data_IF_469808073836
#
_entry.id   IF_469808073836
#
_cell.length_a   1.000
_cell.length_b   1.000
_cell.length_c   1.000
_cell.angle_alpha   90.00
_cell.angle_beta   90.00
_cell.angle_gamma   90.00
#
_symmetry.space_group_name_H-M   'P 1'
#
loop_
_entity.id
_entity.type
_entity.pdbx_description
1 polymer ?
#
# COMPACT_ATOMS: atom_id res chain seq x y z
N UNK A 1 -34.75 -2.77 -69.39
CA UNK A 1 -33.73 -4.30 -69.15
C UNK A 1 -33.09 -4.03 -68.43
N UNK A 2 -32.56 -4.83 -66.79
CA UNK A 2 -32.21 -4.59 -65.91
C UNK A 2 -30.56 -4.01 -66.02
N UNK A 3 -30.29 -3.32 -64.97
CA UNK A 3 -28.40 -3.13 -63.93
C UNK A 3 -29.05 -2.82 -62.82
N UNK A 4 -28.82 -3.83 -61.82
CA UNK A 4 -28.15 -3.50 -60.47
C UNK A 4 -26.47 -3.14 -60.09
N UNK A 5 -26.78 -2.42 -59.04
CA UNK A 5 -25.25 -1.96 -57.81
C UNK A 5 -24.75 -0.56 -57.63
N UNK A 6 -25.04 -0.47 -56.28
CA UNK A 6 -24.49 -0.86 -55.71
C UNK A 6 -24.73 0.42 -54.21
N UNK A 7 -24.91 -0.16 -53.07
CA UNK A 7 -24.79 1.28 -52.07
C UNK A 7 -23.74 1.23 -50.89
N UNK A 8 -23.15 2.23 -50.92
CA UNK A 8 -21.76 2.14 -50.07
C UNK A 8 -22.66 2.48 -48.50
N UNK A 9 -21.81 1.18 -48.07
CA UNK A 9 -22.27 0.96 -46.20
C UNK A 9 -21.22 2.06 -45.76
N UNK A 10 -21.80 2.80 -44.44
CA UNK A 10 -21.64 3.79 -43.81
C UNK A 10 -20.82 2.65 -42.37
N UNK A 11 -19.71 2.54 -42.49
CA UNK A 11 -18.74 1.60 -41.16
C UNK A 11 -19.03 2.23 -40.05
N UNK A 12 -19.80 2.00 -39.21
CA UNK A 12 -19.89 2.23 -37.94
C UNK A 12 -19.15 1.29 -37.01
N UNK A 13 -18.15 2.49 -35.81
CA UNK A 13 -17.38 1.54 -34.94
C UNK A 13 -18.18 0.89 -33.77
N UNK A 14 -18.17 -1.06 -34.31
CA UNK A 14 -18.15 -1.88 -33.29
C UNK A 14 -17.32 -2.10 -32.18
N UNK A 15 -16.70 -2.30 -31.33
CA UNK A 15 -18.14 -3.03 -30.28
C UNK A 15 -18.37 -2.80 -28.90
N UNK A 16 -19.19 -2.42 -28.10
CA UNK A 16 -18.96 -2.76 -26.81
C UNK A 16 -19.86 -4.42 -26.78
N UNK A 17 -19.06 -5.04 -26.28
CA UNK A 17 -19.75 -6.55 -26.12
C UNK A 17 -20.46 -6.78 -25.02
N UNK A 18 -22.14 -7.29 -25.19
CA UNK A 18 -23.03 -7.18 -24.15
C UNK A 18 -23.12 -8.53 -24.10
N UNK A 19 -23.56 -9.40 -23.07
CA UNK A 19 -23.19 -10.68 -22.45
C UNK A 19 -24.79 -10.79 -22.55
N UNK A 20 -25.44 -12.28 -22.91
CA UNK A 20 -26.75 -11.93 -22.91
C UNK A 20 -27.48 -12.28 -21.84
N UNK A 21 -26.60 -12.75 -20.83
CA UNK A 21 -27.14 -13.71 -19.66
C UNK A 21 -27.93 -12.94 -19.23
N UNK A 22 -28.98 -13.32 -18.47
CA UNK A 22 -29.93 -12.80 -17.54
C UNK A 22 -29.16 -12.62 -15.99
N UNK A 23 -29.17 -12.05 -15.33
CA UNK A 23 -28.25 -11.58 -13.76
C UNK A 23 -26.91 -11.28 -13.97
N UNK A 24 -26.33 -11.37 -15.36
CA UNK A 24 -25.00 -10.90 -15.25
C UNK A 24 -24.86 -9.33 -14.80
N UNK A 25 -23.97 -8.99 -13.46
CA UNK A 25 -23.67 -8.19 -13.13
C UNK A 25 -21.99 -7.79 -13.80
N UNK A 26 -22.33 -7.20 -15.00
CA UNK A 26 -20.73 -6.76 -15.55
C UNK A 26 -21.12 -5.17 -15.62
N UNK A 27 -20.55 -5.00 -14.62
CA UNK A 27 -19.71 -3.78 -14.01
C UNK A 27 -19.36 -2.91 -15.54
N UNK A 28 -20.06 -2.40 -16.72
CA UNK A 28 -19.76 -1.83 -17.81
C UNK A 28 -18.80 -0.51 -17.71
N UNK A 29 -17.41 -0.60 -17.20
CA UNK A 29 -16.61 0.52 -17.33
C UNK A 29 -16.61 1.20 -18.84
N UNK A 30 -17.54 1.86 -18.96
CA UNK A 30 -17.42 3.00 -20.16
C UNK A 30 -16.38 4.04 -19.93
N UNK A 31 -15.60 3.17 -20.96
CA UNK A 31 -14.00 4.15 -21.27
C UNK A 31 -14.34 5.55 -22.08
N UNK A 32 -14.64 6.65 -21.68
CA UNK A 32 -15.27 7.86 -22.18
C UNK A 32 -13.97 8.68 -22.78
N UNK A 33 -13.27 7.90 -23.09
CA UNK A 33 -11.94 8.06 -24.15
C UNK A 33 -12.63 9.18 -25.31
N UNK A 34 -12.13 9.95 -26.01
CA UNK A 34 -13.37 10.93 -26.78
C UNK A 34 -12.28 11.58 -27.70
N UNK A 35 -12.33 11.92 -28.95
CA UNK A 35 -11.55 12.21 -30.31
C UNK A 35 -10.30 11.43 -30.38
N UNK A 36 -9.71 12.32 -31.12
CA UNK A 36 -8.50 11.30 -32.12
C UNK A 36 -7.36 11.73 -31.18
N UNK A 37 -6.39 10.64 -31.12
CA UNK A 37 -5.26 10.80 -30.52
C UNK A 37 -3.95 10.36 -30.97
N UNK A 38 -2.90 11.19 -30.84
CA UNK A 38 -1.72 10.33 -31.56
C UNK A 38 -1.26 9.67 -30.31
N UNK A 39 -1.15 10.06 -29.42
CA UNK A 39 -0.60 9.71 -28.03
C UNK A 39 -0.85 9.81 -26.60
N UNK A 40 -1.47 9.35 -25.76
CA UNK A 40 -0.70 7.65 -25.89
C UNK A 40 -2.35 6.92 -26.49
N UNK A 41 -1.85 5.31 -27.04
CA UNK A 41 -3.36 4.57 -26.92
C UNK A 41 -3.91 4.57 -25.78
N UNK A 42 -5.47 4.24 -26.22
CA UNK A 42 -6.39 3.96 -24.77
C UNK A 42 -6.14 2.78 -23.78
N UNK A 43 -5.67 3.80 -22.45
CA UNK A 43 -5.97 2.55 -21.15
C UNK A 43 -4.51 2.05 -21.29
N UNK A 44 -3.33 2.36 -22.26
CA UNK A 44 -1.90 2.32 -22.18
C UNK A 44 -1.81 1.87 -20.60
N UNK A 45 -0.98 1.17 -20.28
CA UNK A 45 -0.66 1.19 -18.78
C UNK A 45 1.57 1.52 -19.06
N UNK A 46 1.90 2.36 -17.49
CA UNK A 46 2.85 2.62 -17.60
C UNK A 46 2.92 2.17 -16.03
N UNK A 47 4.42 2.68 -15.89
CA UNK A 47 5.34 1.88 -15.03
C UNK A 47 5.89 3.15 -13.85
N UNK A 48 5.73 4.01 -12.50
CA UNK A 48 7.07 4.26 -11.62
C UNK A 48 7.94 3.34 -11.28
N UNK A 49 8.95 3.75 -11.74
CA UNK A 49 10.25 2.86 -12.12
C UNK A 49 10.59 2.33 -10.49
N UNK A 50 11.98 1.09 -10.41
CA UNK A 50 11.85 0.79 -9.44
C UNK A 50 12.69 1.79 -9.22
N UNK A 51 13.18 3.43 -9.24
CA UNK A 51 13.95 4.09 -8.51
C UNK A 51 12.75 5.06 -8.16
N UNK A 52 11.47 4.82 -8.13
CA UNK A 52 10.72 5.79 -7.72
C UNK A 52 10.50 7.07 -8.33
N UNK A 53 10.75 6.77 -9.48
CA UNK A 53 10.54 7.60 -10.81
C UNK A 53 9.10 7.62 -11.10
N UNK A 54 8.62 8.63 -11.51
CA UNK A 54 7.17 8.79 -12.53
C UNK A 54 7.52 8.69 -13.49
N UNK A 55 6.56 8.07 -14.86
CA UNK A 55 7.06 7.49 -16.18
C UNK A 55 6.65 8.80 -17.09
N UNK A 56 7.46 8.98 -18.08
CA UNK A 56 7.08 10.11 -19.15
C UNK A 56 6.28 9.36 -19.85
N UNK A 57 4.74 10.54 -19.95
CA UNK A 57 3.59 10.12 -20.48
C UNK A 57 3.64 11.73 -20.95
N UNK A 58 4.00 11.04 -22.73
CA UNK A 58 3.40 12.28 -23.45
C UNK A 58 1.97 11.88 -24.09
N UNK A 59 1.00 13.18 -24.08
CA UNK A 59 -0.26 13.19 -24.82
C UNK A 59 -0.33 14.14 -25.96
N UNK A 60 -0.84 13.27 -26.77
CA UNK A 60 -1.04 14.23 -27.90
C UNK A 60 -2.24 13.80 -28.89
N UNK A 61 -2.66 15.08 -29.06
CA UNK A 61 -4.25 15.26 -29.99
C UNK A 61 -4.27 15.72 -31.45
N UNK A 62 -4.97 15.07 -31.74
CA UNK A 62 -4.72 15.48 -33.56
C UNK A 62 -6.20 16.41 -33.81
N UNK A 63 -5.75 17.24 -34.41
CA UNK A 63 -6.90 18.44 -34.56
C UNK A 63 -6.40 19.63 -35.72
N UNK A 64 -7.02 19.96 -36.06
CA UNK A 64 -7.14 21.33 -37.04
C UNK A 64 -7.51 22.61 -36.13
N UNK A 65 -8.34 22.55 -34.98
CA UNK A 65 -8.39 24.03 -33.89
C UNK A 65 -6.96 24.19 -33.44
N UNK A 66 -6.77 25.56 -34.02
CA UNK A 66 -5.92 26.64 -32.80
C UNK A 66 -5.76 26.71 -32.07
N UNK A 67 -4.52 26.75 -31.19
CA UNK A 67 -4.76 27.13 -29.67
C UNK A 67 -5.31 28.15 -28.99
N UNK A 68 -4.59 28.54 -27.98
CA UNK A 68 -4.33 27.68 -26.86
C UNK A 68 -5.16 26.21 -26.72
N UNK A 69 -4.52 24.94 -26.04
CA UNK A 69 -4.63 24.07 -25.66
C UNK A 69 -5.18 24.12 -24.49
N UNK A 70 -6.26 23.65 -23.30
CA UNK A 70 -6.87 24.14 -22.35
C UNK A 70 -6.87 22.29 -21.82
N UNK A 71 -5.17 21.68 -21.36
CA UNK A 71 -5.53 20.63 -20.41
C UNK A 71 -6.07 20.40 -19.34
N UNK A 72 -6.74 19.16 -18.73
CA UNK A 72 -6.92 19.17 -17.18
C UNK A 72 -6.76 17.47 -16.85
N UNK A 73 -6.72 17.01 -15.98
CA UNK A 73 -6.18 15.92 -15.31
C UNK A 73 -7.02 15.53 -14.45
N UNK A 74 -7.00 14.77 -14.28
CA UNK A 74 -7.36 13.82 -12.77
C UNK A 74 -6.75 12.09 -12.61
N UNK A 75 -6.10 11.85 -12.01
CA UNK A 75 -5.44 10.73 -11.43
C UNK A 75 -6.65 10.02 -9.66
N UNK A 76 -7.28 8.93 -10.06
CA UNK A 76 -7.89 8.50 -9.34
C UNK A 76 -7.34 6.89 -8.71
N UNK A 77 -6.91 6.50 -7.88
CA UNK A 77 -7.10 5.29 -6.97
C UNK A 77 -7.80 4.46 -6.09
N UNK A 78 -8.73 3.91 -6.74
CA UNK A 78 -9.48 2.63 -5.34
C UNK A 78 -8.72 1.91 -4.38
N UNK A 79 -7.75 2.06 -3.58
CA UNK A 79 -7.62 1.34 -2.55
C UNK A 79 -8.48 0.04 -2.21
N UNK A 80 -8.00 -1.11 -3.02
CA UNK A 80 -8.83 -2.48 -2.23
C UNK A 80 -8.07 -3.68 -2.17
N UNK A 81 -8.40 -4.15 -1.00
CA UNK A 81 -7.89 -5.32 -0.42
C UNK A 81 -7.97 -6.55 -1.12
N UNK A 82 -6.75 -7.34 -1.45
CA UNK A 82 -6.63 -8.64 -2.23
C UNK A 82 -6.86 -9.41 -0.86
N UNK A 83 -7.33 -10.93 -1.07
CA UNK A 83 -7.31 -11.98 -0.38
C UNK A 83 -5.87 -12.76 0.03
N UNK A 84 -5.70 -13.02 -1.16
CA UNK A 84 -3.96 -13.69 -1.31
C UNK A 84 -3.24 -12.95 -2.39
N UNK A 85 -1.65 -12.49 -2.75
CA UNK A 85 -1.17 -12.39 -3.80
C UNK A 85 -1.39 -12.15 -4.95
N UNK A 86 -2.08 -13.77 -5.49
CA UNK A 86 -2.52 -14.54 -6.61
C UNK A 86 -4.33 -13.91 -6.98
N UNK A 87 -5.27 -13.75 -6.05
CA UNK A 87 -6.11 -13.60 -6.11
C UNK A 87 -6.84 -12.30 -6.38
N UNK A 88 -7.92 -12.45 -6.91
CA UNK A 88 -8.46 -11.22 -7.06
C UNK A 88 -8.85 -9.80 -6.13
N UNK A 89 -8.36 -8.42 -6.39
CA UNK A 89 -9.07 -7.82 -5.37
C UNK A 89 -10.44 -7.40 -5.02
N UNK A 90 -10.84 -7.54 -3.54
CA UNK A 90 -12.19 -7.36 -3.05
C UNK A 90 -12.81 -5.64 -3.85
N UNK A 91 -14.48 -6.43 -3.98
CA UNK A 91 -14.65 -5.49 -4.72
C UNK A 91 -15.15 -4.15 -4.00
N UNK A 92 -15.10 -4.36 -2.64
CA UNK A 92 -14.92 -3.04 -1.65
C UNK A 92 -14.29 -1.94 -1.51
N UNK A 93 -14.19 -0.81 -2.44
CA UNK A 93 -13.13 0.18 -2.10
C UNK A 93 -12.79 0.61 -0.14
N UNK A 94 -11.81 0.53 -0.19
CA UNK A 94 -11.54 1.07 1.57
C UNK A 94 -11.16 2.62 1.48
N UNK A 95 -10.41 3.12 0.61
CA UNK A 95 -10.21 4.28 0.27
C UNK A 95 -10.19 4.46 -0.87
N UNK A 96 -10.70 6.11 -1.67
CA UNK A 96 -10.55 6.66 -3.00
C UNK A 96 -9.35 7.12 -2.61
N UNK A 97 -8.54 8.08 -3.50
CA UNK A 97 -7.52 8.92 -3.34
C UNK A 97 -7.46 9.24 -4.68
N UNK A 98 -7.21 10.75 -4.83
CA UNK A 98 -7.31 11.72 -6.17
C UNK A 98 -6.45 12.98 -6.20
N UNK A 99 -5.82 12.81 -7.39
CA UNK A 99 -5.00 14.19 -7.65
C UNK A 99 -5.55 14.85 -8.74
N UNK A 100 -5.87 16.25 -9.29
CA UNK A 100 -6.35 17.22 -9.93
C UNK A 100 -5.39 17.97 -10.52
N UNK A 101 -5.27 18.32 -11.96
CA UNK A 101 -4.80 19.42 -12.10
C UNK A 101 -5.30 20.27 -13.44
N UNK A 102 -4.54 21.41 -14.02
CA UNK A 102 -4.82 22.61 -15.40
C UNK A 102 -3.53 22.92 -15.82
N UNK A 103 -3.58 22.62 -16.85
CA UNK A 103 -2.02 22.98 -18.06
C UNK A 103 -2.97 23.74 -19.00
N UNK A 104 -2.20 25.13 -19.87
CA UNK A 104 -2.30 25.76 -21.25
C UNK A 104 -0.86 25.53 -21.57
N UNK A 105 -1.32 25.15 -22.60
CA UNK A 105 -0.21 25.27 -24.16
C UNK A 105 -0.76 25.37 -25.22
N UNK A 106 0.63 26.05 -25.72
CA UNK A 106 0.76 26.56 -27.45
C UNK A 106 0.46 24.73 -28.38
N UNK A 107 1.45 23.69 -27.79
CA UNK A 107 1.03 22.70 -28.69
C UNK A 107 0.23 21.78 -28.29
N UNK A 108 0.27 20.72 -29.32
CA UNK A 108 -1.03 19.46 -29.18
C UNK A 108 -0.68 18.84 -28.15
N UNK A 109 0.56 18.79 -27.74
CA UNK A 109 1.34 17.64 -27.08
C UNK A 109 1.86 18.31 -25.49
N UNK A 110 1.29 17.62 -24.61
CA UNK A 110 2.06 17.78 -23.23
C UNK A 110 2.67 16.51 -22.44
N UNK A 111 3.60 16.98 -22.14
CA UNK A 111 4.01 15.45 -20.82
C UNK A 111 3.82 15.93 -19.85
N UNK A 112 2.77 14.82 -18.93
CA UNK A 112 2.24 14.47 -17.58
C UNK A 112 3.28 15.09 -16.59
N UNK A 113 3.46 15.87 -15.73
CA UNK A 113 4.30 16.14 -14.74
C UNK A 113 3.51 15.82 -13.34
N UNK A 114 1.89 15.87 -13.45
CA UNK A 114 1.30 15.57 -12.17
C UNK A 114 1.73 16.54 -11.03
N UNK A 115 2.55 17.97 -11.25
CA UNK A 115 2.97 18.68 -10.25
C UNK A 115 3.80 17.87 -9.23
N UNK A 116 5.08 17.50 -10.12
CA UNK A 116 5.84 16.73 -9.60
C UNK A 116 5.65 15.39 -8.85
N UNK A 117 4.39 15.14 -8.25
CA UNK A 117 4.34 13.63 -7.87
C UNK A 117 4.21 12.50 -8.37
N UNK A 118 4.86 10.98 -7.49
CA UNK A 118 5.27 10.09 -7.69
C UNK A 118 3.87 9.18 -7.52
N UNK A 119 2.26 9.21 -8.38
CA UNK A 119 1.51 8.44 -7.45
C UNK A 119 1.01 7.73 -9.14
N UNK A 120 0.35 7.03 -8.87
CA UNK A 120 -0.31 5.81 -9.68
C UNK A 120 -1.79 5.81 -9.88
N UNK A 121 -2.06 4.86 -10.63
CA UNK A 121 -3.88 4.65 -10.25
C UNK A 121 -4.45 4.69 -12.06
N UNK A 122 -5.65 5.43 -12.18
CA UNK A 122 -6.04 5.92 -13.52
C UNK A 122 -5.79 7.10 -13.80
N UNK A 123 -5.22 7.40 -14.55
CA UNK A 123 -5.35 8.54 -15.01
C UNK A 123 -5.98 9.10 -16.30
N UNK A 124 -6.77 9.83 -16.22
CA UNK A 124 -8.00 10.51 -17.70
C UNK A 124 -7.55 12.00 -17.98
N UNK A 125 -7.07 12.07 -18.65
CA UNK A 125 -6.39 13.61 -19.28
C UNK A 125 -7.88 14.05 -20.39
N UNK A 126 -8.24 15.19 -20.45
CA UNK A 126 -9.07 16.48 -20.92
C UNK A 126 -8.41 17.41 -21.79
N UNK A 127 -8.63 17.34 -22.85
CA UNK A 127 -8.56 18.71 -23.86
C UNK A 127 -9.12 19.49 -24.41
N UNK A 128 -9.33 20.87 -24.26
CA UNK A 128 -10.49 21.76 -24.79
C UNK A 128 -9.59 22.55 -25.98
N UNK A 129 -10.24 22.27 -27.16
CA UNK A 129 -9.06 22.64 -28.27
C UNK A 129 -10.29 23.34 -29.34
N UNK A 130 -10.41 24.50 -29.18
CA UNK A 130 -11.17 25.66 -29.70
C UNK A 130 -12.53 25.46 -28.54
N UNK A 131 -13.89 24.86 -30.41
CA UNK A 131 -15.28 24.08 -29.82
C UNK A 131 -15.02 22.36 -29.88
N UNK A 132 -14.07 21.84 -30.22
CA UNK A 132 -13.64 20.39 -29.88
C UNK A 132 -12.95 19.76 -28.35
N UNK A 133 -12.99 18.65 -28.08
CA UNK A 133 -13.03 18.37 -26.52
C UNK A 133 -11.89 17.12 -26.97
N UNK A 134 -11.30 16.46 -26.21
CA UNK A 134 -10.40 15.34 -26.28
C UNK A 134 -10.65 14.33 -24.92
N UNK A 135 -10.72 13.43 -24.45
CA UNK A 135 -10.31 12.42 -23.26
C UNK A 135 -9.59 11.51 -23.73
N UNK A 136 -8.56 11.18 -22.88
CA UNK A 136 -7.97 9.68 -23.01
C UNK A 136 -7.72 9.55 -21.59
N UNK A 137 -7.50 8.43 -21.22
CA UNK A 137 -7.14 7.46 -19.97
C UNK A 137 -5.95 6.68 -20.21
N UNK A 138 -4.90 6.43 -19.49
CA UNK A 138 -4.15 5.29 -19.16
C UNK A 138 -3.96 4.89 -17.81
N UNK A 139 -3.30 3.83 -17.22
CA UNK A 139 -3.34 3.16 -16.17
C UNK A 139 -1.57 3.18 -15.30
N UNK A 140 -1.27 4.04 -14.72
CA UNK A 140 -0.34 3.70 -14.11
C UNK A 140 0.06 3.28 -12.75
N UNK A 141 1.23 2.02 -12.71
CA UNK A 141 1.49 1.07 -11.51
C UNK A 141 3.22 1.18 -11.34
N UNK A 142 3.41 -0.23 -10.35
CA UNK A 142 4.19 0.50 -9.91
C UNK A 142 5.64 -0.65 -10.19
N UNK A 143 6.82 -0.61 -9.93
CA UNK A 143 7.63 -1.60 -9.89
C UNK A 143 8.17 -2.04 -8.22
N UNK A 144 8.48 -2.80 -7.99
CA UNK A 144 8.88 -3.24 -6.76
C UNK A 144 10.84 -2.81 -6.31
N UNK A 145 11.19 -2.04 -5.74
CA UNK A 145 12.72 -1.80 -5.74
C UNK A 145 13.97 -2.87 -5.63
N UNK A 146 13.22 -3.83 -5.43
CA UNK A 146 14.50 -5.04 -4.85
C UNK A 146 15.19 -4.84 -3.27
N UNK A 147 15.50 -5.95 -2.97
CA UNK A 147 15.85 -5.73 -1.39
C UNK A 147 16.93 -4.85 -0.93
N UNK A 148 18.02 -5.22 -1.98
CA UNK A 148 19.55 -4.42 -2.36
C UNK A 148 19.26 -3.47 -2.26
N UNK A 149 18.36 -2.27 -3.15
CA UNK A 149 18.06 -1.25 -2.90
C UNK A 149 17.31 -0.03 -1.87
N UNK A 150 16.32 -1.23 -1.40
CA UNK A 150 15.75 -0.63 0.12
C UNK A 150 16.84 -0.39 1.35
N UNK A 151 17.50 -1.74 1.01
CA UNK A 151 19.08 -1.52 2.44
C UNK A 151 19.92 -0.65 2.23
N UNK A 152 20.12 -0.17 1.05
CA UNK A 152 21.00 0.97 0.29
C UNK A 152 20.44 2.18 0.99
N UNK A 153 19.17 2.63 0.38
CA UNK A 153 18.28 3.38 0.51
C UNK A 153 17.80 3.89 2.12
N UNK A 154 17.81 2.90 2.77
CA UNK A 154 17.93 2.82 4.41
C UNK A 154 19.37 3.14 5.17
N UNK A 155 20.46 3.02 4.50
CA UNK A 155 21.72 3.00 5.03
C UNK A 155 21.74 4.72 5.15
N UNK A 156 21.30 5.66 4.49
CA UNK A 156 21.66 7.32 3.97
C UNK A 156 20.64 7.80 5.24
N UNK A 157 19.95 6.58 5.94
CA UNK A 157 19.04 7.73 7.07
C UNK A 157 19.44 6.86 8.70
N UNK A 158 19.79 8.38 8.99
CA UNK A 158 20.03 7.89 10.83
C UNK A 158 19.08 7.57 11.66
N UNK A 159 19.15 6.60 12.70
CA UNK A 159 18.56 6.47 13.63
C UNK A 159 17.51 5.16 13.24
N UNK A 160 17.99 4.19 12.20
CA UNK A 160 17.03 3.55 12.26
C UNK A 160 17.72 2.04 11.43
N UNK A 161 18.22 1.63 12.43
CA UNK A 161 19.13 0.71 12.79
C UNK A 161 18.17 -0.99 13.52
N UNK A 162 18.13 -2.04 12.72
CA UNK A 162 17.03 -3.05 13.06
C UNK A 162 15.64 -2.69 12.29
N UNK A 163 15.70 -1.60 11.27
CA UNK A 163 14.38 -1.08 10.92
C UNK A 163 14.12 -2.38 9.55
N UNK A 164 15.45 -2.75 8.91
CA UNK A 164 15.43 -3.87 7.96
C UNK A 164 14.78 -4.77 8.35
N UNK A 165 14.46 -5.48 9.33
CA UNK A 165 14.15 -6.55 9.67
C UNK A 165 12.51 -6.40 9.52
N UNK A 166 12.19 -5.52 10.19
CA UNK A 166 10.46 -4.88 9.95
C UNK A 166 10.28 -5.02 8.68
N UNK A 167 11.24 -4.17 7.55
CA UNK A 167 10.30 -3.72 6.53
C UNK A 167 10.53 -5.93 5.70
N UNK A 168 11.37 -6.33 6.17
CA UNK A 168 11.51 -7.70 5.36
C UNK A 168 9.90 -8.86 5.73
N UNK A 169 9.73 -8.37 7.40
CA UNK A 169 8.57 -9.07 7.82
C UNK A 169 7.37 -8.40 7.31
N UNK A 170 7.27 -7.19 7.13
CA UNK A 170 6.26 -6.41 6.56
C UNK A 170 5.86 -6.85 5.55
N UNK A 171 6.50 -6.89 4.40
CA UNK A 171 6.20 -6.68 3.17
C UNK A 171 7.37 -7.41 2.49
N UNK A 172 8.24 -8.32 2.61
CA UNK A 172 9.33 -8.94 1.96
C UNK A 172 9.80 -7.88 1.09
N UNK A 173 10.30 -6.96 1.15
CA UNK A 173 10.79 -5.56 0.57
C UNK A 173 9.91 -5.06 -0.78
N UNK A 174 8.54 -5.61 -0.54
CA UNK A 174 7.90 -5.06 -1.54
C UNK A 174 6.73 -4.09 -1.39
N UNK A 175 6.84 -3.02 -2.66
CA UNK A 175 5.98 -1.74 -2.21
C UNK A 175 4.38 -2.40 -2.93
N UNK A 176 4.33 -3.09 -3.72
CA UNK A 176 3.48 -3.32 -4.62
C UNK A 176 3.31 -4.44 -4.90
N UNK A 177 1.87 -5.07 -5.04
CA UNK A 177 1.50 -6.24 -5.45
C UNK A 177 1.66 -6.54 -7.05
N UNK A 178 2.99 -8.06 -6.88
CA UNK A 178 3.62 -8.11 -8.65
C UNK A 178 2.33 -8.27 -9.58
N UNK A 179 1.35 -8.97 -8.71
CA UNK A 179 0.23 -9.23 -10.14
C UNK A 179 -0.51 -8.00 -10.83
N UNK A 180 -0.56 -6.64 -10.07
CA UNK A 180 -1.46 -5.75 -9.88
C UNK A 180 -0.60 -4.43 -10.32
N UNK A 181 0.80 -4.27 -9.65
CA UNK A 181 1.34 -3.86 -9.66
C UNK A 181 0.80 -2.00 -8.69
N UNK A 182 -0.09 -2.56 -8.05
CA UNK A 182 -0.95 -1.45 -7.48
C UNK A 182 0.05 -1.46 -5.91
N UNK A 183 -0.11 -0.27 -4.67
CA UNK A 183 0.05 -0.88 -3.42
C UNK A 183 -0.33 -1.98 -2.60
N UNK A 184 0.67 -2.17 -1.86
CA UNK A 184 0.64 -3.62 -0.95
C UNK A 184 -0.33 -2.82 0.01
N UNK A 185 -1.49 -4.05 0.53
CA UNK A 185 -2.61 -2.81 0.99
C UNK A 185 -3.34 -4.53 2.53
N UNK A 186 -2.33 -4.36 3.48
CA UNK A 186 -3.11 -5.44 4.25
C UNK A 186 -4.03 -5.33 4.90
N UNK A 187 -5.08 -6.05 5.41
CA UNK A 187 -6.16 -6.40 6.43
C UNK A 187 -6.73 -5.14 7.19
N UNK A 188 -5.56 -4.60 8.02
CA UNK A 188 -6.21 -3.62 9.01
C UNK A 188 -5.14 -2.14 8.45
N UNK A 189 -4.91 -2.08 7.52
CA UNK A 189 -4.75 -0.72 6.64
C UNK A 189 -3.55 -0.54 6.47
N UNK A 190 -2.49 -1.46 6.98
CA UNK A 190 -1.37 -0.71 6.66
C UNK A 190 -1.24 -0.91 4.87
N UNK A 191 0.21 -0.20 5.05
CA UNK A 191 0.31 0.03 3.18
C UNK A 191 1.75 0.18 3.22
N UNK A 192 2.23 -0.60 1.45
CA UNK A 192 3.39 -0.40 1.02
C UNK A 192 4.75 -1.34 2.19
N UNK A 193 6.12 -0.91 2.21
CA UNK A 193 7.05 -1.43 2.25
C UNK A 193 6.65 -1.73 3.61
N UNK A 194 6.14 -0.47 4.43
CA UNK A 194 6.52 -0.29 5.75
C UNK A 194 5.33 -0.43 6.49
N UNK A 195 4.38 -1.21 5.35
CA UNK A 195 2.81 -1.53 6.79
C UNK A 195 2.50 -0.26 7.17
N UNK A 196 2.59 0.78 7.22
CA UNK A 196 2.23 1.93 8.04
C UNK A 196 0.51 1.58 8.26
N UNK A 197 0.01 2.07 9.20
CA UNK A 197 -1.37 2.11 9.65
C UNK A 197 -2.07 3.07 10.34
N UNK A 198 -1.14 3.92 11.15
CA UNK A 198 -1.57 4.35 12.44
C UNK A 198 -0.13 5.89 12.38
N UNK A 199 -0.14 6.73 11.47
CA UNK A 199 -1.07 7.07 10.98
C UNK A 199 -0.96 6.75 9.14
N UNK A 200 -1.74 6.23 8.65
CA UNK A 200 -1.87 5.99 7.64
C UNK A 200 -1.21 6.95 6.22
N UNK A 201 -0.32 6.34 5.73
CA UNK A 201 0.29 7.08 4.59
C UNK A 201 -0.48 7.86 3.87
N UNK A 202 0.09 8.92 3.55
CA UNK A 202 -0.68 10.21 2.23
C UNK A 202 -0.27 9.28 0.75
N UNK A 203 -1.06 9.57 -0.47
CA UNK A 203 -1.24 9.32 -1.66
C UNK A 203 0.15 8.78 -1.92
N UNK A 204 0.97 9.84 -1.84
CA UNK A 204 2.27 9.82 -2.43
C UNK A 204 3.19 8.65 -2.11
N UNK A 205 3.24 8.58 -0.53
CA UNK A 205 3.94 7.82 0.37
C UNK A 205 3.28 6.26 0.02
N UNK A 206 2.21 5.64 -1.02
CA UNK A 206 1.37 4.73 -1.03
C UNK A 206 2.19 4.52 -1.73
N UNK A 207 2.97 5.40 -3.21
CA UNK A 207 2.99 5.04 -4.38
C UNK A 207 4.59 5.18 -5.33
N UNK A 208 5.22 5.73 -3.77
CA UNK A 208 6.51 5.94 -3.96
C UNK A 208 7.01 5.25 -2.71
N UNK A 209 8.06 4.12 -3.08
CA UNK A 209 8.74 3.31 -2.50
C UNK A 209 9.69 3.87 -1.21
N UNK A 210 10.46 5.40 -1.78
CA UNK A 210 11.02 5.60 -0.91
C UNK A 210 10.84 6.74 0.00
N UNK A 211 9.37 7.70 -0.38
CA UNK A 211 8.51 8.34 0.18
C UNK A 211 7.54 7.52 1.70
N UNK A 212 7.38 6.12 1.32
CA UNK A 212 6.73 5.09 2.19
C UNK A 212 8.09 4.82 3.20
N UNK A 213 8.75 4.40 2.28
CA UNK A 213 10.27 4.31 3.81
C UNK A 213 10.82 5.61 4.81
N UNK A 214 10.78 6.92 3.78
CA UNK A 214 11.01 8.22 4.95
C UNK A 214 9.92 8.11 5.96
N UNK A 215 8.29 8.00 5.79
CA UNK A 215 7.50 7.96 6.44
C UNK A 215 7.25 6.98 7.72
N UNK A 216 7.73 5.85 7.00
CA UNK A 216 7.89 4.30 8.34
C UNK A 216 8.87 4.91 8.85
N UNK A 217 9.96 5.46 8.71
CA UNK A 217 11.72 5.69 9.28
C UNK A 217 11.41 6.63 10.35
N UNK A 218 10.20 7.97 9.76
CA UNK A 218 10.13 8.83 10.74
C UNK A 218 9.52 8.15 12.02
N UNK A 219 7.89 7.23 11.78
CA UNK A 219 7.38 6.45 12.66
C UNK A 219 8.18 5.82 13.45
N UNK A 220 9.48 4.93 12.99
CA UNK A 220 10.32 3.96 13.78
C UNK A 220 11.18 4.81 14.92
N UNK A 221 11.55 6.01 14.35
CA UNK A 221 12.13 6.71 15.51
C UNK A 221 11.50 7.44 16.05
N UNK A 222 10.66 7.65 16.49
CA UNK A 222 9.10 7.90 17.27
C UNK A 222 9.20 6.94 18.27
N UNK A 223 8.79 5.58 17.25
CA UNK A 223 8.70 4.56 18.48
C UNK A 223 10.07 4.26 19.41
N UNK A 224 11.35 4.65 19.16
CA UNK A 224 12.72 3.86 19.52
C UNK A 224 13.02 5.54 20.28
N UNK A 225 12.27 6.55 20.01
CA UNK A 225 12.27 7.80 20.89
C UNK A 225 11.61 7.22 22.78
N UNK A 226 10.22 6.56 22.10
CA UNK A 226 9.17 6.64 23.58
C UNK A 226 10.35 4.86 23.79
N UNK A 227 11.00 4.45 23.40
CA UNK A 227 11.70 3.42 23.72
C UNK A 227 13.07 3.62 25.00
N UNK A 228 13.39 4.57 24.39
CA UNK A 228 14.67 5.32 25.04
C UNK A 228 14.08 6.18 26.36
N UNK A 229 12.86 6.76 26.37
CA UNK A 229 12.34 7.52 27.46
C UNK A 229 11.36 6.35 28.58
N UNK A 230 11.17 5.18 27.72
CA UNK A 230 10.71 4.36 28.73
C UNK A 230 11.60 3.31 29.61
N UNK A 231 12.99 3.12 29.08
CA UNK A 231 14.29 1.86 29.43
C UNK A 231 15.06 2.87 30.25
N UNK A 232 14.94 4.36 30.12
CA UNK A 232 15.94 5.38 31.08
C UNK A 232 15.27 5.83 32.43
N UNK A 233 13.64 5.53 32.22
CA UNK A 233 12.91 6.00 33.31
C UNK A 233 13.69 5.59 34.78
N UNK A 234 13.66 6.68 35.42
CA UNK A 234 14.76 6.86 37.12
C UNK A 234 15.66 6.60 36.61
N UNK A 235 16.85 6.57 35.53
CA UNK A 235 17.95 6.84 35.74
C UNK A 235 18.58 5.53 35.32
N UNK A 236 17.49 4.55 34.94
CA UNK A 236 17.78 3.30 34.86
C UNK A 236 18.53 2.81 33.27
N UNK A 237 19.08 2.74 33.56
CA UNK A 237 20.43 1.65 32.71
C UNK A 237 19.95 0.62 32.01
N UNK A 238 20.23 0.41 29.94
CA UNK A 238 19.50 -0.26 29.60
C UNK A 238 20.79 -0.63 28.35
N UNK A 239 20.30 -2.05 27.85
CA UNK A 239 21.26 -2.63 26.27
C UNK A 239 20.98 -2.11 25.24
N UNK A 240 22.14 -1.71 24.16
CA UNK A 240 21.57 -1.76 22.74
C UNK A 240 19.74 -2.88 21.83
N UNK A 241 20.52 -3.92 22.39
CA UNK A 241 19.39 -5.05 21.87
C UNK A 241 18.12 -4.40 22.96
N UNK A 242 18.26 -4.10 23.93
CA UNK A 242 16.84 -3.99 25.16
C UNK A 242 15.92 -2.84 24.56
N UNK A 243 16.89 -1.88 23.77
CA UNK A 243 16.08 -0.64 22.90
C UNK A 243 15.35 -1.43 21.86
N UNK A 244 16.37 -1.74 21.36
CA UNK A 244 15.54 -2.96 19.72
C UNK A 244 14.28 -3.45 20.01
N UNK A 245 14.91 -4.63 20.88
CA UNK A 245 13.31 -5.19 21.33
C UNK A 245 12.07 -4.36 21.46
N UNK A 246 12.33 -3.59 22.58
CA UNK A 246 11.27 -2.20 23.09
C UNK A 246 10.77 -1.21 21.71
N UNK A 247 11.93 -0.83 20.85
CA UNK A 247 11.18 -0.17 19.68
C UNK A 247 10.17 -1.10 18.73
N UNK A 248 10.89 -2.49 18.52
CA UNK A 248 9.95 -3.70 17.81
C UNK A 248 8.60 -3.95 18.17
N UNK A 249 8.67 -3.91 19.77
CA UNK A 249 7.39 -4.07 20.45
C UNK A 249 6.69 -3.04 20.28
N UNK A 250 6.97 -1.73 20.23
CA UNK A 250 6.07 -0.43 20.14
C UNK A 250 5.89 -0.25 18.43
N UNK A 251 6.28 -0.74 17.58
CA UNK A 251 6.20 -0.70 16.34
C UNK A 251 4.80 -1.65 15.92
N UNK A 252 4.32 -2.79 16.44
CA UNK A 252 3.47 -3.63 16.53
C UNK A 252 2.25 -3.33 17.21
N UNK A 253 2.85 -2.57 18.43
CA UNK A 253 1.71 -2.54 19.83
C UNK A 253 2.11 -2.72 20.98
N UNK A 254 2.26 -2.26 22.07
CA UNK A 254 3.21 -2.64 23.18
C UNK A 254 4.54 -2.08 24.04
N UNK A 255 4.59 -2.97 24.94
CA UNK A 255 5.76 -2.73 25.52
C UNK A 255 6.85 -4.20 25.61
N UNK A 256 7.82 -3.92 25.70
CA UNK A 256 8.96 -5.37 25.18
C UNK A 256 8.68 -5.32 27.18
N UNK A 257 9.36 -5.23 27.65
CA UNK A 257 9.87 -5.06 28.98
C UNK A 257 9.40 -4.49 29.90
N UNK A 258 9.23 -5.61 31.27
CA UNK A 258 9.06 -4.72 32.55
C UNK A 258 10.57 -4.87 33.74
N UNK A 259 10.12 -3.72 34.50
CA UNK A 259 11.82 -3.95 35.08
C UNK A 259 11.41 -4.48 36.74
N UNK A 260 11.94 -5.33 36.65
CA UNK A 260 12.20 -6.02 38.04
C UNK A 260 13.05 -4.69 39.11
N UNK A 261 12.23 -4.86 40.27
CA UNK A 261 12.81 -4.56 41.14
C UNK A 261 13.91 -4.41 42.04
N UNK A 262 13.51 -6.28 42.33
CA UNK A 262 14.57 -7.16 43.10
C UNK A 262 15.57 -7.43 42.69
N UNK A 263 15.38 -7.60 40.99
CA UNK A 263 17.31 -7.68 40.73
C UNK A 263 17.66 -5.84 40.05
N UNK A 264 17.03 -4.91 39.96
CA UNK A 264 17.67 -4.17 39.49
C UNK A 264 17.58 -4.23 37.96
N UNK A 265 17.42 -4.70 37.37
CA UNK A 265 16.84 -4.86 35.88
C UNK A 265 16.10 -4.60 34.99
N UNK A 266 16.24 -4.36 33.60
CA UNK A 266 14.70 -4.47 32.72
C UNK A 266 14.69 -6.59 32.30
N UNK A 267 14.01 -7.09 32.36
CA UNK A 267 13.38 -8.02 31.88
C UNK A 267 12.05 -8.16 30.76
N UNK A 268 12.18 -9.21 29.94
CA UNK A 268 11.30 -9.46 28.98
C UNK A 268 9.87 -9.68 29.71
N UNK A 269 8.88 -8.75 29.04
CA UNK A 269 7.03 -9.33 29.87
C UNK A 269 7.06 -10.74 29.68
N UNK A 270 6.74 -11.48 30.74
CA UNK A 270 6.48 -12.89 30.96
C UNK A 270 4.99 -12.50 30.97
N UNK A 271 4.21 -11.64 31.30
CA UNK A 271 2.77 -11.90 31.54
C UNK A 271 2.44 -12.35 29.96
N UNK A 272 2.74 -12.14 28.83
CA UNK A 272 2.39 -12.86 27.70
C UNK A 272 3.48 -14.06 27.19
N UNK A 273 2.57 -15.02 26.81
CA UNK A 273 3.01 -16.46 26.40
C UNK A 273 2.91 -16.58 24.90
N UNK A 274 3.94 -16.48 23.93
CA UNK A 274 4.00 -16.20 22.79
C UNK A 274 3.46 -17.47 22.10
N UNK A 275 2.50 -17.33 20.60
CA UNK A 275 2.47 -18.90 20.21
C UNK A 275 3.53 -18.68 19.11
N UNK A 276 4.48 -19.67 19.28
CA UNK A 276 5.87 -19.86 18.13
C UNK A 276 5.18 -20.73 16.49
N UNK A 277 3.97 -20.81 16.83
CA UNK A 277 3.67 -20.95 15.11
C UNK A 277 3.19 -19.95 14.36
N UNK A 278 3.40 -18.18 15.22
CA UNK A 278 2.25 -16.99 14.55
C UNK A 278 3.90 -16.43 15.35
N UNK A 279 3.62 -15.25 14.08
CA UNK A 279 4.96 -14.14 14.11
C UNK A 279 3.81 -12.98 15.12
N UNK A 280 2.69 -13.11 15.82
CA UNK A 280 2.62 -11.38 16.54
C UNK A 280 1.02 -12.00 17.82
N UNK A 281 0.93 -13.23 17.63
CA UNK A 281 -0.02 -13.55 18.35
C UNK A 281 0.55 -14.07 19.94
N UNK A 282 -0.06 -13.94 20.63
CA UNK A 282 -0.11 -14.59 22.75
C UNK A 282 -0.77 -14.64 23.34
N UNK A 283 -0.94 -15.13 24.91
CA UNK A 283 -1.80 -15.07 25.37
C UNK A 283 -1.06 -14.17 26.60
N UNK A 284 -2.13 -14.09 27.77
CA UNK A 284 -2.22 -13.18 28.81
C UNK A 284 -2.15 -14.45 29.89
N UNK A 285 -0.73 -14.53 30.61
CA UNK A 285 -1.17 -15.85 31.54
C UNK A 285 -1.24 -15.25 32.53
N UNK A 286 -0.88 -13.60 33.18
CA UNK A 286 -1.69 -13.40 34.28
C UNK A 286 -2.93 -13.49 34.77
N UNK A 287 -4.19 -13.91 33.63
CA UNK A 287 -5.54 -14.18 33.22
C UNK A 287 -5.47 -15.70 34.06
N UNK A 288 -6.34 -15.94 35.13
CA UNK A 288 -6.60 -17.22 35.72
C UNK A 288 -7.01 -18.31 34.64
N UNK A 289 -7.63 -17.99 33.79
CA UNK A 289 -8.07 -18.99 32.69
C UNK A 289 -6.98 -19.35 31.55
N UNK A 290 -5.43 -18.71 32.04
CA UNK A 290 -4.52 -18.84 31.05
C UNK A 290 -3.59 -19.35 32.04
N UNK A 291 -3.26 -19.10 33.10
CA UNK A 291 -2.42 -19.22 34.22
C UNK A 291 -2.15 -21.34 34.24
N UNK A 292 -0.92 -21.71 34.27
CA UNK A 292 -0.38 -23.25 34.11
C UNK A 292 -0.05 -23.17 32.70
N UNK A 293 -1.16 -23.33 31.41
CA UNK A 293 -1.62 -23.67 30.07
C UNK A 293 0.19 -23.22 29.26
N UNK A 294 -0.08 -24.34 28.02
CA UNK A 294 0.84 -24.16 27.67
C UNK A 294 0.12 -23.36 26.06
N UNK A 295 0.86 -23.04 25.54
CA UNK A 295 0.65 -22.08 24.26
C UNK A 295 0.01 -23.14 23.13
N UNK A 296 -0.02 -24.58 23.34
CA UNK A 296 -0.48 -26.02 22.58
C UNK A 296 -2.00 -26.30 23.07
N UNK A 297 -2.17 -25.98 24.16
CA UNK A 297 -3.64 -25.99 25.01
C UNK A 297 -4.21 -25.01 24.70
N UNK A 298 -3.48 -23.54 24.93
CA UNK A 298 -4.68 -22.27 24.74
C UNK A 298 -5.05 -22.32 23.02
N UNK A 299 -4.10 -22.80 22.26
CA UNK A 299 -4.62 -22.81 20.67
C UNK A 299 -5.65 -23.78 20.37
N UNK A 300 -5.11 -24.91 21.37
CA UNK A 300 -6.42 -25.88 20.99
C UNK A 300 -7.83 -25.57 21.53
N UNK A 301 -7.96 -24.89 22.77
CA UNK A 301 -8.85 -24.40 23.26
C UNK A 301 -9.42 -23.02 22.53
N UNK A 302 -8.51 -22.19 21.39
CA UNK A 302 -8.98 -21.29 21.17
C UNK A 302 -9.12 -21.44 19.44
N UNK A 303 -9.46 -22.96 18.61
CA UNK A 303 -9.45 -22.88 17.71
C UNK A 303 -10.82 -23.66 17.72
N UNK A 304 -11.95 -23.72 18.63
CA UNK A 304 -13.15 -24.04 19.01
C UNK A 304 -13.87 -22.96 18.03
N UNK A 305 -14.66 -23.04 17.16
CA UNK A 305 -15.57 -22.13 16.68
C UNK A 305 -16.64 -21.54 16.89
N UNK A 306 -17.39 -22.07 18.06
CA UNK A 306 -18.43 -21.79 18.96
C UNK A 306 -17.75 -21.26 20.36
N UNK A 307 -16.40 -20.78 20.57
CA UNK A 307 -15.97 -19.69 21.36
C UNK A 307 -16.23 -18.22 21.12
N UNK A 308 -16.58 -17.66 22.37
CA UNK A 308 -16.80 -16.02 22.01
C UNK A 308 -15.76 -15.70 21.64
N UNK A 309 -15.62 -14.51 20.70
CA UNK A 309 -14.67 -14.45 19.91
C UNK A 309 -13.82 -13.02 20.80
N UNK A 310 -14.54 -12.04 21.94
CA UNK A 310 -14.22 -11.31 22.45
C UNK A 310 -13.88 -11.59 23.65
N UNK A 311 -13.58 -12.80 24.33
CA UNK A 311 -13.76 -13.29 25.76
C UNK A 311 -12.05 -12.94 26.44
N UNK A 312 -12.12 -12.19 27.18
CA UNK A 312 -10.63 -11.45 27.54
C UNK A 312 -9.61 -12.29 27.95
N UNK A 313 -9.34 -14.08 28.10
CA UNK A 313 -8.55 -14.78 28.03
C UNK A 313 -8.33 -15.37 26.93
N UNK A 314 -8.97 -14.95 25.56
CA UNK A 314 -8.33 -15.15 24.26
C UNK A 314 -6.77 -14.57 24.02
N UNK A 315 -6.28 -15.73 22.77
CA UNK A 315 -5.14 -14.85 22.50
C UNK A 315 -5.40 -13.12 21.67
N UNK A 316 -4.27 -12.29 21.63
CA UNK A 316 -4.09 -11.10 21.25
C UNK A 316 -3.11 -11.10 20.22
N UNK A 317 -3.34 -9.82 19.34
CA UNK A 317 -2.09 -9.55 18.51
C UNK A 317 -0.90 -9.18 19.70
N UNK A 318 0.60 -8.78 19.84
CA UNK A 318 1.33 -7.98 20.42
C UNK A 318 2.35 -8.13 20.07
N UNK A 319 2.88 -6.88 20.63
CA UNK A 319 3.92 -6.31 19.87
C UNK A 319 5.51 -7.17 20.97
N UNK A 320 4.96 -7.76 22.31
CA UNK A 320 6.00 -8.57 22.85
C UNK A 320 6.55 -9.98 21.91
N UNK A 321 5.60 -10.40 20.77
CA UNK A 321 5.75 -11.94 20.20
C UNK A 321 6.13 -11.28 19.12
N UNK A 322 5.84 -10.27 18.47
CA UNK A 322 6.44 -9.89 17.01
C UNK A 322 7.55 -9.18 17.42
N UNK A 323 8.39 -9.02 18.58
CA UNK A 323 9.78 -8.61 18.98
C UNK A 323 10.68 -10.22 18.64
N UNK A 324 10.26 -10.90 19.86
CA UNK A 324 10.48 -12.09 19.88
C UNK A 324 11.03 -12.90 18.14
N UNK A 325 9.85 -12.93 17.88
CA UNK A 325 9.99 -13.63 16.08
C UNK A 325 10.86 -12.65 15.38
N UNK A 326 11.21 -11.63 15.91
CA UNK A 326 12.37 -10.75 14.75
C UNK A 326 13.67 -11.16 15.39
N UNK A 327 13.42 -11.37 16.55
CA UNK A 327 14.79 -11.45 17.40
C UNK A 327 15.53 -13.02 16.88
N UNK A 328 14.36 -14.53 16.71
CA UNK A 328 14.67 -15.45 16.23
C UNK A 328 15.23 -15.73 14.95
N UNK A 329 14.53 -14.69 13.31
CA UNK A 329 15.55 -14.47 12.27
C UNK A 329 16.83 -13.22 12.05
#
# INVERSE_FOLDING_TARGET
MNKIRTLATRTAPQSAATNSQPNSLVKVIVTTDKGKWVSPTAQKVYFISEDAVFPTIQFEIETDAAGPYKWSWQLIWEARQRTRETGARKEKTIRTLSESGKHASEDKKWIANLGEKVVGGKLTVKVDAGSQSFERSVHIRGKNPGAERVLSYLKEISDVAGFDKIIDKESSFKNFIEADGEPLLSFDGGYGLTQMTNPAPDFEQMWNWKENIKGGCSLYQEKQRAAKSFLGKNSRSYTSKQLELETWSRWNGGGYHRWDEAMGKWERNEDILCDSKTGNIGWDITHTENEGKTAAELRTRDANPKRDKAAANKWKYTGICYADHLDED
#
